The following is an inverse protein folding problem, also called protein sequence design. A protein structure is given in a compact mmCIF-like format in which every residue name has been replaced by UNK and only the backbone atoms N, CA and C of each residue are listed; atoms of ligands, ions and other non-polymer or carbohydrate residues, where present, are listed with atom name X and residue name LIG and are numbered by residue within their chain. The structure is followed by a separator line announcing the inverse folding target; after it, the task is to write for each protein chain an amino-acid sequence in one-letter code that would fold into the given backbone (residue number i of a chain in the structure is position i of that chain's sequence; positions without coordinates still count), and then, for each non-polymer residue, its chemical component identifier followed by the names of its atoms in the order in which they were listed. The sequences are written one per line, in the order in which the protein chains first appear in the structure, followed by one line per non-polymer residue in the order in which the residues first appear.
data_IF_572633902131
#
_entry.id   IF_572633902131
#
_cell.length_a   1.000
_cell.length_b   1.000
_cell.length_c   1.000
_cell.angle_alpha   90.00
_cell.angle_beta   90.00
_cell.angle_gamma   90.00
#
_symmetry.space_group_name_H-M   'P 1'
#
loop_
_entity.id
_entity.type
_entity.pdbx_description
1 polymer ?
#
# COMPACT_ATOMS: atom_id res chain seq x y z
N UNK A 1 26.30 5.71 -20.63
CA UNK A 1 25.87 4.76 -19.37
C UNK A 1 25.49 5.93 -18.33
N UNK A 2 23.85 6.15 -17.85
CA UNK A 2 23.35 7.19 -17.55
C UNK A 2 23.12 6.60 -16.02
N UNK A 3 23.35 7.11 -15.03
CA UNK A 3 22.84 6.69 -13.71
C UNK A 3 21.69 6.23 -13.35
N UNK A 4 21.63 4.49 -12.75
CA UNK A 4 20.64 3.75 -12.09
C UNK A 4 20.39 4.24 -10.70
N UNK A 5 21.48 4.82 -10.50
CA UNK A 5 21.79 5.37 -8.82
C UNK A 5 20.95 6.52 -7.58
N UNK A 6 20.36 7.07 -8.92
CA UNK A 6 19.90 8.78 -8.55
C UNK A 6 18.54 8.15 -8.09
N UNK A 7 17.94 7.33 -9.42
CA UNK A 7 16.25 7.00 -9.44
C UNK A 7 15.80 6.06 -7.95
N UNK A 8 17.09 5.05 -7.72
CA UNK A 8 16.15 4.31 -6.74
C UNK A 8 16.11 5.03 -5.09
N UNK A 9 17.40 6.56 -5.26
CA UNK A 9 17.34 7.14 -3.79
C UNK A 9 16.02 7.29 -3.39
N UNK A 10 14.98 8.30 -4.58
CA UNK A 10 14.23 9.14 -4.41
C UNK A 10 12.98 8.05 -4.31
N UNK A 11 13.13 7.01 -5.32
CA UNK A 11 11.96 6.12 -4.76
C UNK A 11 12.03 5.11 -3.65
N UNK A 12 12.89 5.11 -3.09
CA UNK A 12 12.66 4.08 -2.15
C UNK A 12 11.98 5.48 -0.77
N UNK A 13 12.39 6.51 -0.60
CA UNK A 13 12.20 7.66 0.31
C UNK A 13 10.61 8.02 0.03
N UNK A 14 10.08 7.81 -0.99
CA UNK A 14 8.95 8.34 -1.57
C UNK A 14 8.00 6.90 -1.05
N UNK A 15 7.99 5.74 -1.02
CA UNK A 15 7.33 4.46 -0.60
C UNK A 15 7.35 4.55 0.96
N UNK A 16 8.52 4.53 1.65
CA UNK A 16 8.44 4.83 3.18
C UNK A 16 7.33 5.84 3.39
N UNK A 17 7.96 6.91 2.72
CA UNK A 17 6.89 8.45 3.23
C UNK A 17 5.34 7.90 2.79
N UNK A 18 4.96 7.21 1.88
CA UNK A 18 3.92 7.21 1.74
C UNK A 18 3.07 5.89 2.62
N UNK A 19 3.85 5.18 2.77
CA UNK A 19 3.46 4.05 3.85
C UNK A 19 3.47 4.34 5.14
N UNK A 20 4.20 5.27 5.71
CA UNK A 20 4.22 6.24 6.94
C UNK A 20 3.12 7.25 7.12
N UNK A 21 2.69 7.39 6.22
CA UNK A 21 1.11 8.28 6.18
C UNK A 21 -0.10 7.04 6.01
N UNK A 22 -0.36 6.23 4.76
CA UNK A 22 -1.22 5.45 4.84
C UNK A 22 -1.14 4.47 6.05
N UNK A 23 -0.27 4.75 7.16
CA UNK A 23 -0.85 3.70 8.10
C UNK A 23 -1.15 4.67 9.37
N UNK A 24 -1.27 5.89 9.43
CA UNK A 24 -1.84 7.01 9.84
C UNK A 24 -3.22 7.06 9.87
N UNK A 25 -3.64 6.81 8.79
CA UNK A 25 -5.38 6.70 8.20
C UNK A 25 -6.10 6.05 8.84
N UNK A 26 -7.05 6.39 9.76
CA UNK A 26 -7.96 5.39 10.79
C UNK A 26 -8.47 4.75 10.02
N UNK A 27 -8.59 4.81 8.26
CA UNK A 27 -9.80 3.92 7.37
C UNK A 27 -8.65 2.84 6.91
N UNK A 28 -7.77 3.19 6.62
CA UNK A 28 -6.80 1.99 6.22
C UNK A 28 -6.33 0.96 7.49
N UNK A 29 -6.23 1.70 8.97
CA UNK A 29 -5.59 0.86 10.00
C UNK A 29 -7.45 -0.14 10.16
N UNK A 30 -8.74 0.55 10.42
CA UNK A 30 -9.47 -0.50 10.07
C UNK A 30 -9.89 -1.92 8.79
N UNK A 31 -9.18 -0.95 7.81
CA UNK A 31 -9.30 -2.22 6.97
C UNK A 31 -8.04 -3.52 6.90
N UNK A 32 -6.90 -3.01 7.05
CA UNK A 32 -6.01 -3.77 7.48
C UNK A 32 -6.73 -4.85 9.23
N UNK A 33 -7.06 -3.82 9.87
CA UNK A 33 -7.85 -4.85 11.25
C UNK A 33 -9.26 -5.89 10.80
N UNK A 34 -9.81 -5.41 9.81
CA UNK A 34 -10.40 -6.50 9.20
C UNK A 34 -10.02 -7.83 8.16
N UNK A 35 -9.09 -7.64 7.63
CA UNK A 35 -8.47 -8.22 7.29
C UNK A 35 -7.82 -9.51 8.33
N UNK A 36 -7.20 -8.28 9.42
CA UNK A 36 -5.98 -9.48 10.51
C UNK A 36 -8.05 -10.75 11.02
N UNK A 37 -8.74 -9.85 11.39
CA UNK A 37 -10.01 -10.28 12.11
C UNK A 37 -10.49 -11.69 11.47
N UNK A 38 -10.61 -11.62 9.68
CA UNK A 38 -10.60 -12.75 8.67
C UNK A 38 -9.47 -13.30 8.09
N UNK A 39 -8.42 -13.70 8.90
CA UNK A 39 -7.02 -14.75 8.93
C UNK A 39 -6.55 -14.48 7.58
N UNK A 40 -6.52 -13.45 7.02
CA UNK A 40 -5.53 -13.17 5.89
C UNK A 40 -4.09 -13.21 6.23
N UNK A 41 -3.79 -13.26 5.71
CA UNK A 41 -2.32 -13.48 5.80
C UNK A 41 -1.11 -12.20 5.45
N UNK A 42 -0.72 -11.24 5.83
CA UNK A 42 0.32 -10.16 5.84
C UNK A 42 1.17 -11.04 5.06
N UNK A 43 1.38 -10.34 3.80
CA UNK A 43 3.01 -10.61 3.45
C UNK A 43 3.97 -10.02 2.66
N UNK A 44 3.51 -8.28 2.62
CA UNK A 44 4.20 -7.54 2.82
C UNK A 44 3.67 -6.30 2.16
N UNK A 45 4.74 -5.10 1.76
CA UNK A 45 4.01 -3.97 0.78
C UNK A 45 4.89 -3.15 -0.24
N UNK A 46 4.41 -3.35 -1.38
CA UNK A 46 5.28 -2.75 -2.61
C UNK A 46 4.69 -1.49 -2.66
N UNK A 47 5.14 -0.34 -3.22
CA UNK A 47 5.37 1.32 -3.89
C UNK A 47 4.84 0.70 -5.34
N UNK A 48 4.11 1.18 -6.18
CA UNK A 48 3.71 1.47 -7.52
C UNK A 48 3.84 3.21 -7.54
N UNK A 49 4.97 3.49 -8.48
CA UNK A 49 5.18 4.97 -8.71
C UNK A 49 3.71 5.14 -9.65
N UNK A 50 2.71 6.32 -9.18
CA UNK A 50 2.05 6.86 -10.42
C UNK A 50 2.88 7.62 -11.54
N UNK A 51 2.33 8.13 -12.47
CA UNK A 51 3.20 9.27 -13.07
C UNK A 51 3.15 10.61 -13.08
N UNK A 52 2.52 10.82 -11.42
CA UNK A 52 2.37 11.98 -10.57
C UNK A 52 3.53 11.67 -9.58
N UNK A 53 4.96 12.81 -9.60
CA UNK A 53 5.71 12.16 -8.59
C UNK A 53 5.20 12.95 -7.26
N UNK A 54 3.83 13.41 -6.69
CA UNK A 54 3.10 13.48 -5.87
C UNK A 54 2.21 12.71 -5.28
N UNK A 55 1.96 11.53 -5.94
CA UNK A 55 1.54 10.50 -5.16
C UNK A 55 1.95 9.01 -5.75
N UNK A 56 2.02 8.30 -4.66
CA UNK A 56 2.22 7.13 -4.48
C UNK A 56 0.94 6.39 -4.46
N UNK A 57 1.21 4.74 -5.09
CA UNK A 57 0.47 3.99 -4.31
C UNK A 57 1.17 3.19 -3.86
N UNK A 58 0.61 2.85 -2.24
CA UNK A 58 0.86 1.43 -1.54
C UNK A 58 0.12 0.61 -1.78
N UNK A 59 0.60 -0.29 -1.72
CA UNK A 59 0.34 -2.09 -2.18
C UNK A 59 0.56 -3.10 -0.89
N UNK A 60 -0.12 -2.65 0.09
CA UNK A 60 -0.12 -3.74 1.23
C UNK A 60 -0.46 -5.16 0.78
N UNK A 61 0.32 -5.86 0.39
CA UNK A 61 -0.01 -7.44 0.08
C UNK A 61 -0.46 -8.47 1.18
N UNK A 62 -1.75 -8.59 0.55
CA UNK A 62 -2.26 -9.99 1.89
C UNK A 62 -2.16 -11.02 0.55
N UNK A 63 -2.50 -12.35 1.51
CA UNK A 63 -2.76 -13.45 0.79
C UNK A 63 -4.18 -14.23 1.79
N UNK A 64 -4.54 -15.10 1.26
CA UNK A 64 -5.84 -15.67 1.85
C UNK A 64 -5.36 -16.63 2.97
N UNK A 65 -6.31 -17.06 3.72
CA UNK A 65 -5.83 -17.91 4.99
C UNK A 65 -4.69 -19.30 4.31
N UNK A 66 -4.24 -20.09 5.16
CA UNK A 66 -3.46 -21.24 3.93
C UNK A 66 -4.65 -22.56 3.94
N UNK A 67 -4.30 -22.95 2.75
CA UNK A 67 -5.47 -24.51 2.25
C UNK A 67 -6.96 -23.45 1.45
N UNK A 68 -6.69 -22.29 1.63
CA UNK A 68 -8.07 -21.81 1.00
C UNK A 68 -7.99 -20.81 -0.25
N UNK A 69 -8.11 -21.15 -1.75
CA UNK A 69 -8.36 -20.25 -2.75
C UNK A 69 -8.54 -18.87 -2.27
N UNK A 70 -7.91 -18.01 -2.74
CA UNK A 70 -8.52 -16.55 -2.97
C UNK A 70 -9.84 -16.45 -3.88
N UNK A 71 -11.06 -15.98 -4.03
CA UNK A 71 -12.09 -16.27 -4.38
C UNK A 71 -12.20 -14.35 -4.83
N UNK A 72 -11.92 -13.65 -4.10
CA UNK A 72 -11.39 -12.12 -3.97
C UNK A 72 -9.99 -11.38 -3.81
N UNK A 73 -9.60 -10.71 -5.03
CA UNK A 73 -8.20 -9.94 -4.40
C UNK A 73 -8.26 -9.14 -2.68
N UNK A 74 -7.64 -10.56 -1.82
CA UNK A 74 -7.57 -9.59 -0.48
C UNK A 74 -6.33 -8.51 -0.65
N UNK A 75 -5.45 -7.91 -1.23
CA UNK A 75 -4.93 -6.90 -0.84
C UNK A 75 -5.10 -5.87 -1.13
N UNK A 76 -4.86 -4.79 0.20
CA UNK A 76 -5.11 -2.97 -0.32
C UNK A 76 -4.45 -2.22 -0.78
N UNK A 77 -4.60 -1.75 -1.66
CA UNK A 77 -4.30 -0.61 -2.48
C UNK A 77 -4.45 1.07 -1.72
N UNK A 78 -3.47 1.53 -1.67
CA UNK A 78 -3.43 3.30 -1.24
C UNK A 78 -3.30 4.21 -1.22
N UNK A 79 -3.74 4.88 -2.11
CA UNK A 79 -3.14 5.97 -3.10
C UNK A 79 -3.17 7.36 -2.08
N UNK A 80 -1.57 7.60 -1.48
CA UNK A 80 -1.30 8.60 -0.81
C UNK A 80 -0.74 9.86 -1.87
N UNK A 81 -1.33 11.07 -1.36
CA UNK A 81 -0.67 12.14 -1.57
C UNK A 81 0.51 12.69 -0.45
N UNK A 82 1.62 12.83 -1.21
CA UNK A 82 2.83 12.98 -0.29
C UNK A 82 3.13 14.53 0.36
N UNK A 83 2.43 15.69 -0.49
CA UNK A 83 2.35 16.93 -0.58
C UNK A 83 1.61 17.38 0.51
N UNK A 84 0.07 16.56 0.52
CA UNK A 84 -0.83 16.92 1.11
C UNK A 84 -0.55 16.05 2.33
N UNK A 85 -0.24 15.14 2.57
CA UNK A 85 -0.15 14.24 4.23
C UNK A 85 -1.51 13.41 4.24
N UNK A 86 -1.98 13.12 3.24
CA UNK A 86 -3.18 12.31 3.79
C UNK A 86 -3.66 11.35 2.87
N UNK A 87 -4.51 10.02 2.69
CA UNK A 87 -4.91 8.99 1.73
C UNK A 87 -6.48 9.32 0.90
N UNK A 88 -5.86 9.59 -0.05
CA UNK A 88 -6.88 10.05 -1.42
C UNK A 88 -7.61 8.45 -1.44
N UNK A 89 -7.58 7.66 -1.35
CA UNK A 89 -8.24 6.27 -1.96
C UNK A 89 -7.79 5.47 -1.21
N UNK A 90 -8.37 3.96 -1.21
CA UNK A 90 -8.26 2.63 -0.75
C UNK A 90 -9.03 1.62 -1.54
N UNK A 91 -8.43 0.88 -2.02
CA UNK A 91 -9.04 0.02 -2.94
C UNK A 91 -8.64 -1.39 -2.28
N UNK A 92 -9.77 -2.14 -1.92
CA UNK A 92 -9.96 -3.68 -1.10
C UNK A 92 -10.30 -3.39 0.05
N UNK A 93 -10.74 -1.85 0.98
CA UNK A 93 -11.28 -1.66 2.04
C UNK A 93 -12.34 -2.74 2.66
N UNK A 94 -13.38 -3.26 2.06
CA UNK A 94 -14.22 -4.12 2.31
C UNK A 94 -14.30 -5.16 1.80
N UNK A 95 -13.10 -5.73 1.55
CA UNK A 95 -12.76 -7.45 1.17
C UNK A 95 -12.27 -8.21 1.76
#
# INVERSE_FOLDING_TARGET
MSNSKEEKIHKSDSCVKGLGIALKDERVIKAINHKINQQYVFRGYKCGGITIPEVVKVHLDFDCRPEEPCTIEPSLYVTVNLIKEYVEHIEGENT
#
